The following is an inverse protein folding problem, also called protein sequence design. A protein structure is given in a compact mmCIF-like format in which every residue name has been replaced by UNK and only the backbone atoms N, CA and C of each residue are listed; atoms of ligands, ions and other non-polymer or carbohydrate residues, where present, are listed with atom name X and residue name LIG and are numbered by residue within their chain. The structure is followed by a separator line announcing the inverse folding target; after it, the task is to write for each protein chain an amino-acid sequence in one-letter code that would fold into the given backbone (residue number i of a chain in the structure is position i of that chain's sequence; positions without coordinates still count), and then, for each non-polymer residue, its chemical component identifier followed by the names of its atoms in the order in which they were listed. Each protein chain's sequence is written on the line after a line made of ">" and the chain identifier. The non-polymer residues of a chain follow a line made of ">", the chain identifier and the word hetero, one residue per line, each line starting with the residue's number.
data_IF_695358918111
#
_entry.id   IF_695358918111
#
_cell.length_a   1.000
_cell.length_b   1.000
_cell.length_c   1.000
_cell.angle_alpha   90.00
_cell.angle_beta   90.00
_cell.angle_gamma   90.00
#
_symmetry.space_group_name_H-M   'P 1'
#
loop_
_entity.id
_entity.type
_entity.pdbx_description
1 polymer ?
#
# COMPACT_ATOMS: atom_id res chain seq x y z
N UNK A 1 -57.86 12.03 36.99
CA UNK A 1 -56.80 10.90 36.65
C UNK A 1 -56.42 11.87 35.99
N UNK A 2 -55.23 12.37 36.59
CA UNK A 2 -53.84 13.32 35.50
C UNK A 2 -53.03 12.23 34.67
N UNK A 3 -52.90 12.80 33.57
CA UNK A 3 -51.86 11.74 32.36
C UNK A 3 -50.59 12.19 32.99
N UNK A 4 -50.22 10.75 32.92
CA UNK A 4 -48.91 9.89 32.93
C UNK A 4 -48.05 10.46 32.04
N UNK A 5 -47.87 11.01 30.75
CA UNK A 5 -47.64 11.41 29.50
C UNK A 5 -46.48 12.42 29.75
N UNK A 6 -46.46 13.08 30.41
CA UNK A 6 -45.84 14.52 30.39
C UNK A 6 -44.65 14.41 31.11
N UNK A 7 -44.05 13.51 32.08
CA UNK A 7 -42.96 12.91 32.84
C UNK A 7 -41.68 12.59 32.21
N UNK A 8 -42.17 12.50 30.99
CA UNK A 8 -40.65 11.72 29.72
C UNK A 8 -40.39 13.41 29.17
N UNK A 9 -40.32 14.20 29.42
CA UNK A 9 -39.93 15.24 28.66
C UNK A 9 -39.35 15.84 29.93
N UNK A 10 -38.85 15.99 31.05
CA UNK A 10 -38.40 16.81 32.11
C UNK A 10 -36.81 15.65 32.37
N UNK A 11 -36.70 14.88 31.27
CA UNK A 11 -35.45 13.95 32.08
C UNK A 11 -34.14 14.74 31.17
N UNK A 12 -33.24 15.26 31.98
CA UNK A 12 -31.99 15.77 31.74
C UNK A 12 -31.33 14.92 31.07
N UNK A 13 -31.63 13.63 30.95
CA UNK A 13 -30.85 12.35 29.95
C UNK A 13 -31.23 13.15 28.50
N UNK A 14 -32.03 13.76 28.00
CA UNK A 14 -32.27 13.68 26.56
C UNK A 14 -31.41 14.92 25.84
N UNK A 15 -30.47 15.56 26.69
CA UNK A 15 -29.76 16.40 25.95
C UNK A 15 -28.27 15.87 26.01
N UNK A 16 -28.27 14.91 26.72
CA UNK A 16 -26.95 13.37 26.25
C UNK A 16 -26.87 13.05 25.37
N UNK A 17 -28.17 12.32 24.85
CA UNK A 17 -28.32 11.38 23.56
C UNK A 17 -28.17 12.79 21.80
N UNK A 18 -28.84 13.89 21.86
CA UNK A 18 -29.03 15.01 21.27
C UNK A 18 -27.50 15.02 21.08
N UNK A 19 -26.49 15.14 22.20
CA UNK A 19 -25.11 15.32 21.75
C UNK A 19 -24.22 13.95 20.82
N UNK A 20 -24.74 13.43 21.50
CA UNK A 20 -24.18 11.97 20.67
C UNK A 20 -24.69 11.58 19.18
N UNK A 21 -26.27 12.16 19.21
CA UNK A 21 -26.48 12.05 17.37
C UNK A 21 -25.32 12.68 17.14
N UNK A 22 -25.25 14.29 17.28
CA UNK A 22 -24.42 15.36 16.37
C UNK A 22 -22.74 15.07 16.34
N UNK A 23 -22.51 14.33 17.21
CA UNK A 23 -21.12 14.00 17.47
C UNK A 23 -20.57 12.60 16.48
N UNK A 24 -22.06 11.94 17.37
CA UNK A 24 -21.42 10.13 15.96
C UNK A 24 -20.76 10.44 14.66
N UNK A 25 -21.74 11.15 13.96
CA UNK A 25 -21.41 11.07 12.28
C UNK A 25 -20.13 12.47 12.30
N UNK A 26 -19.69 13.07 12.96
CA UNK A 26 -18.14 13.46 13.35
C UNK A 26 -16.88 12.36 13.26
N UNK A 27 -17.16 11.93 14.48
CA UNK A 27 -16.54 11.02 14.72
C UNK A 27 -16.40 9.91 13.67
N UNK A 28 -17.26 9.19 12.89
CA UNK A 28 -17.30 8.48 12.23
C UNK A 28 -16.38 9.12 10.87
N UNK A 29 -16.89 10.22 10.31
CA UNK A 29 -16.08 10.72 9.45
C UNK A 29 -14.57 11.15 9.39
N UNK A 30 -13.91 11.08 10.76
CA UNK A 30 -12.89 11.29 11.43
C UNK A 30 -11.93 9.94 11.54
N UNK A 31 -12.59 8.81 11.83
CA UNK A 31 -12.03 7.68 11.77
C UNK A 31 -11.86 6.98 10.59
N UNK A 32 -13.08 7.44 9.65
CA UNK A 32 -12.78 6.49 7.92
C UNK A 32 -11.66 7.76 6.87
N UNK A 33 -12.01 9.25 7.92
CA UNK A 33 -10.36 9.80 7.14
C UNK A 33 -9.32 9.36 7.22
N UNK A 34 -9.03 9.01 8.70
CA UNK A 34 -7.94 8.16 9.57
C UNK A 34 -7.39 7.03 8.89
N UNK A 35 -8.43 6.26 8.35
CA UNK A 35 -8.54 4.95 7.74
C UNK A 35 -7.92 5.18 6.69
N UNK A 36 -8.85 5.61 5.70
CA UNK A 36 -7.62 5.99 4.29
C UNK A 36 -6.51 6.48 4.37
N UNK A 37 -6.10 7.34 5.22
CA UNK A 37 -4.50 8.11 5.05
C UNK A 37 -3.54 6.94 5.55
N UNK A 38 -4.02 5.63 6.80
CA UNK A 38 -2.92 4.57 7.07
C UNK A 38 -2.88 3.63 6.04
N UNK A 39 -4.04 3.57 5.31
CA UNK A 39 -4.05 2.94 4.37
C UNK A 39 -2.76 3.39 2.86
N UNK A 40 -3.25 4.81 2.62
CA UNK A 40 -1.96 4.60 1.96
C UNK A 40 -0.52 4.99 2.28
N UNK A 41 -0.61 5.20 3.39
CA UNK A 41 0.67 4.80 4.05
C UNK A 41 1.45 3.74 4.45
N UNK A 42 0.83 3.10 4.18
CA UNK A 42 0.74 1.35 4.51
C UNK A 42 1.36 0.74 2.95
N UNK A 43 0.76 1.20 1.81
CA UNK A 43 0.94 1.15 0.48
C UNK A 43 2.10 1.50 0.57
N UNK A 44 2.39 2.78 0.88
CA UNK A 44 3.87 3.18 0.01
C UNK A 44 4.71 2.33 0.91
N UNK A 45 5.04 2.18 1.88
CA UNK A 45 5.61 1.51 2.68
C UNK A 45 5.66 -0.24 2.92
N UNK A 46 4.54 -0.51 1.45
CA UNK A 46 4.88 -2.02 1.14
C UNK A 46 5.79 -1.76 -0.27
N UNK A 47 5.35 -0.66 -0.82
CA UNK A 47 6.09 -0.31 -2.47
C UNK A 47 7.63 -0.37 -2.04
N UNK A 48 7.92 0.70 -1.16
CA UNK A 48 9.27 1.04 -0.67
C UNK A 48 10.29 -0.46 -0.16
N UNK A 49 9.32 -1.25 0.30
CA UNK A 49 10.43 -2.56 1.17
C UNK A 49 10.05 -3.79 -0.31
N UNK A 50 8.99 -3.58 -1.05
CA UNK A 50 9.53 -4.44 -2.63
C UNK A 50 10.06 -3.94 -3.61
N UNK A 51 10.48 -2.84 -3.56
CA UNK A 51 11.31 -2.13 -4.57
C UNK A 51 12.84 -2.75 -3.96
N UNK A 52 12.97 -2.00 -2.82
CA UNK A 52 14.39 -2.30 -2.38
C UNK A 52 14.73 -3.85 -2.17
N UNK A 53 13.78 -4.90 -1.82
CA UNK A 53 14.10 -6.24 -1.76
C UNK A 53 14.05 -6.51 -3.78
N UNK A 54 13.34 -5.93 -4.37
CA UNK A 54 13.40 -6.52 -5.57
C UNK A 54 15.36 -5.83 -6.10
N UNK A 55 15.35 -4.91 -5.48
CA UNK A 55 16.72 -4.14 -6.04
C UNK A 55 17.55 -5.43 -5.82
N UNK A 56 18.06 -5.52 -4.44
CA UNK A 56 18.26 -6.38 -3.95
C UNK A 56 18.76 -7.82 -4.22
N UNK A 57 17.78 -8.23 -5.19
CA UNK A 57 17.46 -9.61 -6.17
C UNK A 57 18.53 -8.97 -7.49
N UNK A 58 17.74 -8.01 -7.81
CA UNK A 58 18.74 -7.60 -9.21
C UNK A 58 20.05 -7.44 -8.80
N UNK A 59 20.71 -7.15 -7.35
CA UNK A 59 22.25 -6.51 -7.75
C UNK A 59 22.75 -7.97 -7.92
N UNK A 60 22.34 -8.75 -7.02
CA UNK A 60 22.29 -10.32 -7.09
C UNK A 60 22.68 -11.12 -8.42
N UNK A 61 21.21 -10.85 -9.19
CA UNK A 61 20.74 -11.59 -10.22
C UNK A 61 20.68 -10.57 -11.35
N UNK A 62 21.75 -9.54 -11.73
CA UNK A 62 21.22 -9.12 -13.17
C UNK A 62 20.44 -9.36 -14.30
N UNK A 63 20.65 -11.05 -14.95
CA UNK A 63 19.60 -11.08 -15.68
C UNK A 63 18.34 -11.73 -15.50
N UNK A 64 17.92 -12.11 -14.02
CA UNK A 64 16.55 -12.29 -13.63
C UNK A 64 15.72 -11.08 -13.60
N UNK A 65 15.09 -10.23 -14.46
CA UNK A 65 14.66 -8.96 -14.04
C UNK A 65 13.12 -9.47 -13.81
N UNK A 66 12.60 -11.02 -13.98
CA UNK A 66 11.27 -11.50 -13.65
C UNK A 66 11.50 -11.85 -12.34
N UNK A 67 12.57 -12.21 -12.07
CA UNK A 67 12.67 -12.73 -10.56
C UNK A 67 12.33 -11.88 -9.35
N UNK A 68 12.97 -10.61 -9.77
CA UNK A 68 12.62 -8.92 -9.18
C UNK A 68 11.54 -8.56 -8.68
N UNK A 69 10.65 -8.61 -10.44
CA UNK A 69 9.34 -8.64 -10.73
C UNK A 69 8.22 -9.22 -9.77
N UNK A 70 8.75 -10.61 -9.54
CA UNK A 70 8.18 -11.57 -8.70
C UNK A 70 8.23 -11.30 -7.39
N UNK A 71 8.91 -10.66 -6.70
CA UNK A 71 9.69 -10.38 -5.08
C UNK A 71 8.60 -8.65 -4.93
N UNK A 72 8.67 -7.91 -6.04
CA UNK A 72 8.31 -7.16 -5.45
C UNK A 72 6.59 -7.49 -5.52
N UNK A 73 5.91 -8.07 -6.58
CA UNK A 73 4.31 -8.25 -6.95
C UNK A 73 4.50 -9.28 -5.35
N UNK A 74 5.10 -10.04 -5.12
CA UNK A 74 4.85 -10.73 -3.62
C UNK A 74 4.66 -10.03 -2.45
N UNK A 75 5.44 -8.63 -2.30
CA UNK A 75 5.62 -8.15 -1.21
C UNK A 75 4.57 -7.29 -1.33
N UNK A 76 4.43 -6.73 -2.39
CA UNK A 76 2.43 -6.11 -2.50
C UNK A 76 1.08 -7.26 -2.14
N UNK A 77 1.18 -8.37 -2.63
CA UNK A 77 -0.07 -9.04 -2.62
C UNK A 77 0.07 -9.31 -1.25
N UNK A 78 1.19 -9.49 -0.74
CA UNK A 78 1.15 -10.09 0.87
C UNK A 78 1.30 -9.23 1.83
N UNK A 79 1.36 -7.18 1.49
CA UNK A 79 0.65 -6.41 2.26
C UNK A 79 -1.02 -6.72 2.47
N UNK A 80 -1.74 -6.83 3.82
CA UNK A 80 -3.26 -6.93 3.65
C UNK A 80 -3.76 -5.62 3.29
N UNK A 81 -3.50 -4.49 2.56
CA UNK A 81 -3.60 -3.78 2.10
C UNK A 81 -3.33 -3.32 0.82
N UNK A 82 -2.26 -3.92 0.11
CA UNK A 82 -1.55 -4.09 -0.65
C UNK A 82 -1.98 -5.06 -2.45
N UNK A 83 -2.10 -4.06 -3.09
CA UNK A 83 -2.87 -5.24 -4.59
C UNK A 83 -1.68 -4.75 -5.41
N UNK A 84 -1.48 -6.27 -6.08
CA UNK A 84 -0.44 -5.85 -7.44
C UNK A 84 -1.24 -5.44 -8.23
N UNK A 85 -2.61 -5.18 -8.58
CA UNK A 85 -3.27 -5.45 -9.50
C UNK A 85 -3.10 -4.00 -10.49
N UNK A 86 -2.51 -2.64 -10.02
CA UNK A 86 -1.77 -1.25 -10.31
C UNK A 86 -0.49 -0.98 -10.65
N UNK A 87 0.23 -2.09 -10.57
CA UNK A 87 1.90 -2.27 -10.76
C UNK A 87 2.11 -2.52 -11.90
N UNK A 88 2.65 -1.26 -12.20
CA UNK A 88 3.52 -1.17 -13.89
C UNK A 88 4.45 -2.24 -13.73
N UNK A 89 4.44 -3.18 -15.00
CA UNK A 89 6.34 -3.63 -15.00
C UNK A 89 7.12 -2.86 -14.72
N UNK A 90 8.31 -3.43 -14.19
CA UNK A 90 9.76 -2.19 -13.92
C UNK A 90 10.16 -1.89 -15.36
N UNK A 91 10.89 -1.06 -15.48
CA UNK A 91 11.25 0.04 -16.51
C UNK A 91 12.82 -0.79 -16.85
N UNK A 92 12.96 -1.94 -17.92
CA UNK A 92 14.25 -2.58 -18.27
C UNK A 92 14.94 -2.07 -18.69
N UNK A 93 14.85 -0.62 -19.14
CA UNK A 93 16.30 -0.18 -19.81
C UNK A 93 17.48 0.15 -19.19
N UNK A 94 18.66 -0.29 -19.71
CA UNK A 94 19.66 -0.54 -19.33
C UNK A 94 20.13 -1.54 -18.26
N UNK A 95 18.97 -2.72 -18.03
CA UNK A 95 18.88 -3.50 -17.74
C UNK A 95 19.69 -4.95 -17.72
N UNK A 96 19.60 -4.79 -19.35
CA UNK A 96 20.34 -5.49 -20.44
C UNK A 96 21.80 -6.08 -20.40
N UNK A 97 22.23 -7.15 -20.12
CA UNK A 97 23.77 -6.66 -19.94
C UNK A 97 24.63 -5.97 -19.29
N UNK A 98 23.54 -5.82 -17.69
CA UNK A 98 24.65 -5.59 -16.50
C UNK A 98 25.93 -6.68 -16.41
N UNK A 99 27.17 -6.31 -16.10
CA UNK A 99 28.03 -6.58 -15.56
C UNK A 99 28.09 -6.24 -14.01
N UNK A 100 29.41 -6.94 -13.59
CA UNK A 100 29.51 -6.80 -12.09
C UNK A 100 30.06 -5.63 -11.56
N UNK A 101 29.64 -4.59 -10.61
CA UNK A 101 29.89 -3.27 -10.56
C UNK A 101 29.36 -2.18 -10.95
N UNK A 102 28.38 -2.73 -12.26
CA UNK A 102 27.55 -1.54 -13.15
C UNK A 102 26.61 -1.58 -12.36
N UNK A 103 26.44 0.03 -12.28
CA UNK A 103 25.44 0.87 -11.67
C UNK A 103 23.98 0.79 -12.13
N UNK A 104 22.94 0.32 -11.31
CA UNK A 104 21.40 0.10 -12.70
C UNK A 104 20.49 0.62 -11.55
N UNK A 105 19.30 1.21 -11.92
CA UNK A 105 17.87 1.65 -11.68
C UNK A 105 16.84 1.03 -11.82
N UNK A 106 16.02 1.01 -10.50
CA UNK A 106 14.81 -0.04 -11.29
C UNK A 106 13.76 1.24 -10.49
N UNK A 107 13.13 1.42 -11.38
CA UNK A 107 11.87 2.30 -10.78
C UNK A 107 10.03 1.50 -10.78
N UNK A 108 9.74 1.23 -9.68
CA UNK A 108 8.44 0.81 -9.95
C UNK A 108 7.20 1.83 -9.40
N UNK A 109 6.53 1.95 -10.69
CA UNK A 109 5.26 2.43 -10.35
C UNK A 109 3.91 1.59 -10.30
N UNK A 110 3.28 2.10 -9.21
CA UNK A 110 1.77 1.54 -8.26
C UNK A 110 1.07 2.88 -8.91
N UNK A 111 -0.27 2.29 -9.63
CA UNK A 111 -0.79 3.35 -10.29
C UNK A 111 -1.99 2.66 -8.77
N UNK A 112 -2.64 3.43 -7.79
CA UNK A 112 -3.95 3.07 -7.12
C UNK A 112 -5.21 3.02 -7.43
N UNK A 113 -5.89 2.03 -7.66
CA UNK A 113 -7.41 2.44 -8.61
C UNK A 113 -8.42 2.91 -8.06
N UNK A 114 -8.34 2.79 -6.50
CA UNK A 114 -9.27 3.05 -5.91
C UNK A 114 -9.22 4.96 -5.19
N UNK A 115 -10.24 5.39 -5.78
CA UNK A 115 -9.88 7.18 -5.12
C UNK A 115 -10.54 7.36 -3.62
N UNK A 116 -9.36 7.93 -3.57
CA UNK A 116 -9.43 8.65 -1.98
C UNK A 116 -10.25 9.63 -1.95
N UNK A 117 -11.55 9.54 -1.57
CA UNK A 117 -12.66 11.00 -1.46
C UNK A 117 -11.98 11.54 -0.10
N UNK A 118 -10.88 12.07 -0.17
CA UNK A 118 -10.77 13.17 1.27
C UNK A 118 -11.48 14.17 0.55
N UNK A 119 -12.30 14.86 1.77
CA UNK A 119 -13.37 15.80 1.56
C UNK A 119 -12.22 17.27 1.29
N UNK A 120 -12.53 18.20 0.26
CA UNK A 120 -12.16 19.62 -0.51
C UNK A 120 -10.95 18.79 -1.34
N UNK A 121 -10.36 17.60 -1.53
CA UNK A 121 -9.57 17.26 -2.35
C UNK A 121 -10.07 16.57 -3.80
N UNK A 122 -9.81 17.15 -4.36
CA UNK A 122 -10.10 16.33 -5.94
C UNK A 122 -9.92 15.20 -6.37
N UNK A 123 -10.84 14.32 -6.79
CA UNK A 123 -10.43 12.74 -7.33
C UNK A 123 -9.64 12.90 -7.72
N UNK A 124 -8.30 11.95 -7.58
CA UNK A 124 -7.04 12.01 -8.60
C UNK A 124 -6.80 10.98 -8.28
N UNK A 125 -6.16 10.19 -9.17
CA UNK A 125 -5.63 8.83 -9.44
C UNK A 125 -4.36 8.82 -8.85
N UNK A 126 -3.72 8.41 -7.63
CA UNK A 126 -3.09 8.68 -6.94
C UNK A 126 -1.86 7.65 -7.70
N UNK A 127 -0.71 7.88 -7.93
CA UNK A 127 0.63 7.66 -8.95
C UNK A 127 1.74 7.41 -7.49
N UNK A 128 1.59 6.43 -6.97
CA UNK A 128 2.98 6.17 -6.29
C UNK A 128 4.24 5.54 -6.94
N UNK A 129 5.61 6.21 -6.96
CA UNK A 129 6.96 6.56 -7.65
C UNK A 129 7.87 5.59 -6.61
N UNK A 130 7.88 4.67 -6.80
CA UNK A 130 9.44 4.48 -6.16
C UNK A 130 10.65 4.03 -6.92
N UNK A 131 12.31 5.09 -6.86
CA UNK A 131 13.20 4.19 -7.59
C UNK A 131 14.37 4.14 -6.58
N UNK A 132 14.75 3.08 -6.69
CA UNK A 132 15.96 2.65 -5.99
C UNK A 132 17.46 2.69 -6.99
N UNK A 133 18.85 2.67 -7.02
CA UNK A 133 19.49 3.01 -7.77
C UNK A 133 20.77 1.91 -6.59
N UNK A 134 21.39 1.13 -7.61
CA UNK A 134 22.31 -0.38 -7.05
C UNK A 134 23.32 -0.07 -7.70
N UNK A 135 24.36 -1.35 -7.22
CA UNK A 135 25.46 -1.76 -8.02
C UNK A 135 25.59 -3.52 -8.16
N UNK A 136 26.03 -3.39 -9.17
CA UNK A 136 25.69 -5.38 -9.42
C UNK A 136 27.05 -5.45 -8.35
N UNK A 137 26.64 -6.73 -7.50
CA UNK A 137 27.58 -7.63 -6.75
C UNK A 137 28.04 -8.39 -7.21
N UNK A 138 29.22 -8.34 -7.03
CA UNK A 138 30.63 -9.75 -7.55
C UNK A 138 31.01 -10.50 -6.53
N UNK A 139 30.40 -10.73 -5.65
CA UNK A 139 30.46 -11.98 -4.33
C UNK A 139 29.64 -13.18 -5.18
N UNK A 140 30.62 -14.30 -4.66
CA UNK A 140 30.25 -15.97 -5.39
C UNK A 140 28.83 -15.63 -4.59
N UNK A 141 28.42 -16.36 -5.07
CA UNK A 141 26.93 -16.18 -4.39
C UNK A 141 26.06 -17.28 -3.63
N UNK A 142 25.87 -16.71 -2.44
CA UNK A 142 24.88 -18.13 -1.56
C UNK A 142 23.82 -16.55 -1.59
N UNK A 143 22.80 -17.21 -2.74
CA UNK A 143 21.72 -16.37 -3.14
C UNK A 143 20.43 -16.41 -2.49
N UNK A 144 19.58 -15.40 -3.06
CA UNK A 144 18.14 -15.65 -2.63
C UNK A 144 17.73 -16.13 -3.70
N UNK A 145 16.75 -17.23 -3.05
CA UNK A 145 16.12 -17.93 -4.25
C UNK A 145 14.85 -17.14 -4.86
N UNK A 146 14.52 -17.30 -5.68
CA UNK A 146 13.22 -16.77 -6.07
C UNK A 146 12.03 -17.28 -5.16
N UNK A 147 11.10 -16.03 -5.01
CA UNK A 147 10.11 -16.86 -4.23
C UNK A 147 9.00 -17.56 -5.27
N UNK A 148 8.94 -18.88 -4.25
CA UNK A 148 7.95 -19.93 -4.95
C UNK A 148 6.94 -19.46 -4.94
N UNK A 149 6.59 -19.44 -6.60
CA UNK A 149 4.95 -19.21 -6.68
C UNK A 149 4.16 -19.86 -5.65
N UNK A 150 2.71 -18.82 -5.10
CA UNK A 150 2.29 -19.66 -3.66
C UNK A 150 1.02 -20.03 -5.06
N UNK A 151 1.59 -21.49 -5.51
CA UNK A 151 0.44 -22.57 -5.91
C UNK A 151 -0.74 -22.02 -4.68
N UNK A 152 -1.97 -21.56 -5.41
CA UNK A 152 -3.14 -21.45 -4.87
C UNK A 152 -3.58 -21.41 -3.31
N UNK A 153 -3.70 -20.62 -2.94
CA UNK A 153 -4.26 -21.14 -1.26
C UNK A 153 -5.80 -21.05 -1.63
N UNK A 154 -6.53 -21.99 -2.29
CA UNK A 154 -8.02 -22.14 -2.35
C UNK A 154 -8.23 -21.91 -0.68
N UNK A 155 -9.13 -20.64 -0.81
CA UNK A 155 -9.91 -20.96 0.29
C UNK A 155 -11.25 -21.26 0.03
#
# INVERSE_FOLDING_TARGET
>A
MKSVGQRFLDDKRGATLVTYVLILPIFLLLVLGAYEVWRLIAIKQSLYLGTYRAARYLAQNPTDVNGAEAWLRWELDRSFIGNSAGLQPLDRTGLMGLRCGDPYTIRAVLDVPWIVAIPYLPLQNIRFVEQHSGRVECAPYRGWTRPEPQEGHTY
#
